data_IF_669940002638
#
_entry.id   IF_669940002638
#
_cell.length_a   1.000
_cell.length_b   1.000
_cell.length_c   1.000
_cell.angle_alpha   90.00
_cell.angle_beta   90.00
_cell.angle_gamma   90.00
#
_symmetry.space_group_name_H-M   'P 1'
#
loop_
_entity.id
_entity.type
_entity.pdbx_description
1 polymer ?
#
# COMPACT_ATOMS: atom_id res chain seq x y z
N UNK A 1 3.84 23.47 42.37
CA UNK A 1 2.68 23.25 41.55
C UNK A 1 3.50 23.58 39.89
N UNK A 2 4.16 24.58 39.91
CA UNK A 2 4.58 24.52 38.07
C UNK A 2 5.96 23.54 37.90
N UNK A 3 6.39 23.14 38.45
CA UNK A 3 7.50 21.95 38.26
C UNK A 3 6.62 20.76 38.10
N UNK A 4 5.90 20.76 39.45
CA UNK A 4 4.70 18.99 39.10
C UNK A 4 3.87 19.09 37.43
N UNK A 5 3.38 20.28 36.72
CA UNK A 5 3.12 20.48 36.01
C UNK A 5 3.74 20.08 34.38
N UNK A 6 5.00 20.76 34.84
CA UNK A 6 5.81 20.63 33.82
C UNK A 6 6.29 18.84 33.74
N UNK A 7 6.48 18.27 34.85
CA UNK A 7 6.73 16.91 34.73
C UNK A 7 5.88 16.20 34.35
N UNK A 8 4.92 16.46 34.64
CA UNK A 8 3.47 15.80 33.77
C UNK A 8 3.46 15.91 31.92
N UNK A 9 3.50 17.16 31.73
CA UNK A 9 4.15 17.40 30.31
C UNK A 9 5.12 16.95 30.03
N UNK A 10 6.14 16.35 29.96
CA UNK A 10 6.82 15.70 29.75
C UNK A 10 6.94 14.35 29.72
N UNK A 11 6.55 13.67 30.74
CA UNK A 11 5.96 12.71 30.94
C UNK A 11 4.89 12.25 29.57
N UNK A 12 4.09 13.03 29.27
CA UNK A 12 3.06 12.81 28.57
C UNK A 12 3.06 12.79 26.86
N UNK A 13 4.61 13.76 26.38
CA UNK A 13 5.24 13.67 25.38
C UNK A 13 5.83 12.10 24.74
N UNK A 14 6.14 11.33 25.72
CA UNK A 14 6.77 10.33 25.27
C UNK A 14 5.29 8.87 25.51
N UNK A 15 4.65 9.47 25.24
CA UNK A 15 3.35 8.35 25.19
C UNK A 15 2.74 8.65 23.63
N UNK A 16 2.98 9.74 22.86
CA UNK A 16 3.06 10.15 21.47
C UNK A 16 3.62 8.99 20.25
N UNK A 17 2.82 8.11 20.42
CA UNK A 17 3.18 7.00 19.23
C UNK A 17 2.87 7.76 18.04
N UNK A 18 3.66 7.78 17.06
CA UNK A 18 3.56 8.34 15.67
C UNK A 18 3.66 6.84 14.75
N UNK A 19 2.37 6.87 13.99
CA UNK A 19 2.24 6.03 12.80
C UNK A 19 3.24 6.04 11.93
N UNK A 20 3.63 4.74 11.80
CA UNK A 20 4.77 4.58 10.56
C UNK A 20 4.50 4.05 9.28
N UNK A 21 4.33 4.83 8.97
CA UNK A 21 3.71 4.90 7.03
C UNK A 21 5.06 4.40 6.25
N UNK A 22 4.58 3.05 5.59
CA UNK A 22 5.31 1.95 4.62
C UNK A 22 4.96 2.11 3.39
N UNK A 23 5.96 2.77 2.28
CA UNK A 23 5.37 2.59 0.98
C UNK A 23 6.25 1.72 0.31
N UNK A 24 5.80 0.58 -0.28
CA UNK A 24 6.82 -0.23 -1.23
C UNK A 24 6.51 0.24 -2.73
N UNK A 25 7.43 -0.19 -3.79
CA UNK A 25 7.24 0.13 -5.30
C UNK A 25 6.59 -0.99 -5.75
N UNK A 26 6.23 -1.52 -6.11
CA UNK A 26 5.53 -2.96 -7.22
C UNK A 26 6.22 -1.96 -8.69
N UNK A 27 5.51 -1.28 -9.15
CA UNK A 27 6.87 -0.25 -10.39
C UNK A 27 6.68 1.12 -9.82
N UNK A 28 7.91 1.36 -10.79
CA UNK A 28 7.98 3.32 -10.74
C UNK A 28 8.36 3.51 -11.77
N UNK A 29 8.11 2.99 -13.33
CA UNK A 29 7.83 3.36 -14.55
C UNK A 29 6.39 3.56 -15.21
N UNK A 30 6.52 4.48 -16.43
CA UNK A 30 5.30 3.97 -17.11
C UNK A 30 5.83 4.05 -18.69
N UNK A 31 4.69 3.91 -19.65
CA UNK A 31 4.96 3.83 -20.76
C UNK A 31 4.84 1.79 -21.24
N UNK A 32 5.93 1.57 -21.84
CA UNK A 32 6.07 0.00 -22.90
C UNK A 32 6.62 -0.78 -21.83
N UNK A 33 7.22 -0.70 -20.60
CA UNK A 33 8.13 -1.74 -19.58
C UNK A 33 7.08 -2.52 -18.93
N UNK A 34 6.04 -3.95 -19.33
CA UNK A 34 5.03 -4.02 -19.15
C UNK A 34 4.74 -4.89 -17.30
N UNK A 35 6.39 -5.10 -16.92
CA UNK A 35 7.13 -5.85 -15.52
C UNK A 35 7.08 -4.75 -14.56
N UNK A 36 6.74 -3.40 -14.58
CA UNK A 36 7.88 -2.12 -14.05
C UNK A 36 6.57 -0.76 -14.00
N UNK A 37 5.64 -1.05 -14.58
CA UNK A 37 4.49 0.44 -14.63
C UNK A 37 4.04 0.76 -13.48
N UNK A 38 3.66 2.07 -13.05
CA UNK A 38 3.27 2.57 -12.17
C UNK A 38 2.36 2.09 -11.06
N UNK A 39 2.95 1.45 -9.87
CA UNK A 39 1.94 0.64 -8.63
C UNK A 39 3.07 1.02 -7.57
N UNK A 40 2.17 1.01 -6.26
CA UNK A 40 2.99 1.77 -5.24
C UNK A 40 1.96 0.94 -4.06
N UNK A 41 2.31 0.34 -2.99
CA UNK A 41 1.75 0.22 -1.73
C UNK A 41 1.87 0.64 -0.90
N UNK A 42 0.88 0.76 -0.17
CA UNK A 42 0.68 2.41 1.20
C UNK A 42 0.03 1.44 2.65
N UNK A 43 0.53 1.70 3.29
CA UNK A 43 0.06 0.95 4.28
C UNK A 43 0.78 1.55 5.61
N UNK A 44 0.37 0.55 6.72
CA UNK A 44 1.17 1.05 8.01
C UNK A 44 2.10 -0.11 8.04
N UNK A 45 3.63 0.27 8.85
CA UNK A 45 4.26 -1.18 8.89
C UNK A 45 4.23 -2.20 9.75
N UNK A 46 4.54 -3.07 9.76
CA UNK A 46 3.94 -4.36 9.72
C UNK A 46 2.73 -4.66 9.64
N UNK A 47 1.38 -3.93 9.27
CA UNK A 47 0.18 -4.36 9.25
C UNK A 47 -0.66 -5.07 8.39
N UNK A 48 0.03 -5.46 7.39
CA UNK A 48 0.11 -6.66 6.54
C UNK A 48 -1.69 -5.92 5.40
N UNK A 49 -1.93 -4.84 5.29
CA UNK A 49 -2.79 -3.74 5.00
C UNK A 49 -2.75 -2.51 4.07
N UNK A 50 -2.81 -2.76 2.58
CA UNK A 50 -1.87 -1.99 1.90
C UNK A 50 -3.14 -1.70 1.14
N UNK A 51 -3.17 -0.25 0.33
CA UNK A 51 -4.03 -0.01 -0.67
C UNK A 51 -3.19 0.11 -1.83
N UNK A 52 -3.00 0.27 -2.83
CA UNK A 52 -2.25 0.32 -3.97
C UNK A 52 -2.67 1.27 -4.51
N UNK A 53 -1.43 2.36 -4.87
CA UNK A 53 -1.85 3.75 -5.53
C UNK A 53 -1.34 2.70 -7.54
N UNK A 54 -2.31 3.38 -7.93
CA UNK A 54 -2.07 2.79 -9.39
C UNK A 54 -2.25 1.28 -9.22
N UNK A 55 -2.16 0.84 -10.35
CA UNK A 55 -1.72 -0.94 -10.73
C UNK A 55 -1.46 -1.53 -11.97
N UNK A 56 -0.82 -0.17 -12.63
CA UNK A 56 0.14 -0.90 -13.97
C UNK A 56 0.62 -2.06 -14.18
N UNK A 57 1.53 -2.23 -12.89
CA UNK A 57 2.24 -3.65 -12.52
C UNK A 57 1.89 -4.26 -11.15
N UNK A 58 0.93 -5.46 -10.72
CA UNK A 58 1.14 -5.83 -9.41
C UNK A 58 1.53 -7.18 -9.14
N UNK A 59 1.36 -8.56 -9.97
CA UNK A 59 2.14 -9.43 -9.84
C UNK A 59 3.35 -9.58 -10.12
N UNK A 60 3.66 -9.11 -11.54
CA UNK A 60 5.03 -8.86 -11.00
C UNK A 60 6.62 -8.32 -9.84
N UNK A 61 5.66 -6.70 -9.69
CA UNK A 61 6.25 -6.24 -8.30
C UNK A 61 5.77 -7.20 -6.97
N UNK A 62 4.73 -7.67 -6.70
CA UNK A 62 4.62 -8.66 -5.75
C UNK A 62 5.78 -9.53 -5.79
N UNK A 63 6.27 -10.33 -6.68
CA UNK A 63 7.15 -11.33 -7.07
C UNK A 63 8.76 -10.41 -6.62
N UNK A 64 8.75 -8.94 -6.83
CA UNK A 64 10.45 -8.83 -6.42
C UNK A 64 9.65 -8.64 -4.63
N UNK A 65 9.28 -8.19 -4.23
CA UNK A 65 9.14 -7.77 -3.12
C UNK A 65 9.01 -9.32 -2.22
N UNK A 66 8.93 -10.62 -2.73
CA UNK A 66 9.09 -11.76 -2.22
C UNK A 66 10.72 -11.74 -2.25
N UNK A 67 10.98 -11.50 -3.96
CA UNK A 67 12.26 -11.79 -3.73
C UNK A 67 13.78 -11.01 -2.82
N UNK A 68 13.04 -10.02 -2.74
CA UNK A 68 13.84 -9.27 -1.89
C UNK A 68 13.64 -9.35 -0.54
N UNK A 69 12.60 -10.05 -0.24
CA UNK A 69 12.21 -10.51 1.51
C UNK A 69 11.73 -9.25 2.20
N UNK A 70 11.48 -8.50 1.52
CA UNK A 70 10.10 -7.14 1.67
C UNK A 70 8.74 -7.96 2.44
N UNK A 71 8.75 -8.98 1.71
CA UNK A 71 7.33 -9.56 2.21
C UNK A 71 7.86 -11.55 2.20
N UNK A 72 7.20 -11.95 3.06
CA UNK A 72 7.59 -13.65 3.35
C UNK A 72 6.19 -14.63 2.97
N UNK A 73 5.78 -14.38 2.05
CA UNK A 73 4.13 -14.97 1.93
C UNK A 73 4.12 -15.19 0.62
N UNK A 74 2.85 -15.87 -0.38
CA UNK A 74 2.83 -16.44 -1.71
C UNK A 74 2.17 -14.78 -2.18
N UNK A 75 2.40 -14.87 -3.51
CA UNK A 75 1.81 -13.92 -4.15
C UNK A 75 0.51 -13.83 -4.31
N UNK A 76 -0.10 -14.69 -4.20
CA UNK A 76 -1.56 -14.53 -4.16
C UNK A 76 -1.88 -14.41 -2.84
N UNK A 77 -1.57 -14.75 -1.68
CA UNK A 77 -1.94 -14.20 -0.51
C UNK A 77 -1.62 -12.85 -0.23
N UNK A 78 -0.61 -12.34 -0.69
CA UNK A 78 -0.14 -10.96 -1.16
C UNK A 78 -1.40 -10.04 -1.76
N UNK A 79 -1.65 -10.77 -3.27
CA UNK A 79 -2.74 -10.13 -3.75
C UNK A 79 -4.26 -10.04 -3.04
N UNK A 80 -4.40 -11.14 -2.90
CA UNK A 80 -5.84 -10.85 -2.78
C UNK A 80 -6.03 -10.63 -0.79
N UNK A 81 -4.90 -10.66 -0.13
CA UNK A 81 -5.35 -10.52 1.50
C UNK A 81 -4.44 -9.42 1.86
N UNK A 82 -3.21 -8.90 1.26
CA UNK A 82 -2.88 -7.77 1.74
C UNK A 82 -3.34 -6.26 1.14
N UNK A 83 -3.26 -6.54 0.05
CA UNK A 83 -3.94 -5.60 -0.85
C UNK A 83 -5.45 -5.25 -0.74
N UNK A 84 -5.89 -4.08 0.03
CA UNK A 84 -7.10 -3.73 0.56
C UNK A 84 -8.36 -3.28 -0.58
N UNK A 85 -7.34 -2.50 -1.40
CA UNK A 85 -8.14 -1.77 -2.81
C UNK A 85 -7.14 -1.16 -3.51
N UNK A 86 -7.49 -0.32 -4.78
CA UNK A 86 -6.83 0.51 -5.51
C UNK A 86 -7.17 1.61 -6.07
N UNK A 87 -6.22 2.88 -5.62
CA UNK A 87 -6.42 4.04 -6.39
C UNK A 87 -6.07 4.29 -7.16
N UNK A 88 -6.49 4.73 -7.92
CA UNK A 88 -6.32 4.75 -9.92
C UNK A 88 -6.27 6.14 -9.92
N UNK A 89 -5.33 7.31 -10.15
CA UNK A 89 -4.78 7.73 -10.39
C UNK A 89 -5.61 8.44 -11.89
N UNK A 90 -5.46 7.92 -12.93
CA UNK A 90 -6.26 8.06 -14.11
C UNK A 90 -6.43 6.93 -15.57
N UNK A 91 -7.14 7.02 -16.21
CA UNK A 91 -7.42 5.74 -17.07
C UNK A 91 -6.20 5.25 -18.16
N UNK A 92 -5.51 5.58 -17.97
CA UNK A 92 -4.30 5.02 -18.88
C UNK A 92 -3.80 4.17 -18.86
N UNK A 93 -3.49 2.76 -19.55
CA UNK A 93 -3.20 1.49 -19.89
C UNK A 93 -2.20 1.56 -18.45
N UNK A 94 -1.52 1.99 -18.62
CA UNK A 94 0.32 2.05 -17.67
C UNK A 94 -0.05 2.30 -16.41
N UNK A 95 -1.50 2.43 -15.88
CA UNK A 95 -1.77 2.85 -14.56
C UNK A 95 -3.03 1.60 -13.95
N UNK A 96 -3.49 0.85 -15.40
CA UNK A 96 -4.81 -0.32 -15.00
C UNK A 96 -4.57 -1.51 -15.16
N UNK A 97 -3.55 -1.67 -16.41
CA UNK A 97 -2.63 -3.55 -16.97
C UNK A 97 -3.15 -4.13 -15.80
N UNK A 98 -2.52 -4.21 -14.66
CA UNK A 98 -2.45 -4.94 -13.07
C UNK A 98 -3.76 -5.50 -13.14
N UNK A 99 -4.55 -4.55 -13.15
CA UNK A 99 -6.03 -4.87 -12.41
C UNK A 99 -6.34 -6.20 -13.35
N UNK A 100 -6.51 -5.77 -15.00
CA UNK A 100 -7.09 -6.25 -16.06
C UNK A 100 -6.40 -7.77 -16.07
N UNK A 101 -4.90 -7.83 -15.85
CA UNK A 101 -4.28 -9.35 -15.93
C UNK A 101 -4.43 -9.84 -14.89
N UNK A 102 -4.75 -9.45 -13.98
CA UNK A 102 -4.75 -10.12 -12.70
C UNK A 102 -6.04 -10.39 -11.80
N UNK A 103 -7.39 -9.89 -12.64
CA UNK A 103 -8.25 -10.11 -12.65
C UNK A 103 -8.93 -11.38 -12.35
N UNK A 104 -7.84 -12.74 -12.81
CA UNK A 104 -8.99 -13.81 -12.86
C UNK A 104 -8.81 -14.35 -11.58
N UNK A 105 -7.78 -13.72 -10.73
CA UNK A 105 -6.61 -14.09 -9.86
C UNK A 105 -7.11 -13.24 -8.45
N UNK A 106 -7.61 -12.15 -8.28
CA UNK A 106 -7.90 -11.01 -7.85
C UNK A 106 -9.31 -11.28 -6.81
N UNK A 107 -9.09 -11.46 -5.68
CA UNK A 107 -10.64 -11.53 -4.97
C UNK A 107 -11.73 -10.23 -4.95
N UNK A 108 -12.70 -10.26 -4.46
CA UNK A 108 -13.21 -9.03 -4.35
C UNK A 108 -12.83 -8.39 -3.27
N UNK A 109 -12.23 -7.01 -2.94
CA UNK A 109 -12.14 -6.68 -1.83
C UNK A 109 -12.98 -5.99 -0.93
N UNK A 110 -13.96 -5.97 0.06
CA UNK A 110 -14.67 -5.74 0.63
C UNK A 110 -13.86 -4.65 1.44
N UNK A 111 -14.52 -3.16 0.93
CA UNK A 111 -13.99 -2.36 1.73
C UNK A 111 -14.20 -2.51 3.24
N UNK A 112 -13.08 -2.84 3.57
CA UNK A 112 -12.74 -2.01 4.98
C UNK A 112 -13.40 -0.23 4.91
N UNK A 113 -13.78 0.03 5.88
CA UNK A 113 -15.04 1.51 5.58
C UNK A 113 -13.17 2.25 5.51
N UNK A 114 -13.03 2.84 4.14
CA UNK A 114 -12.07 3.92 4.14
C UNK A 114 -13.37 4.95 3.68
N UNK A 115 -13.29 5.64 4.78
CA UNK A 115 -13.80 6.87 4.21
C UNK A 115 -12.78 7.38 3.31
N UNK A 116 -12.70 6.99 1.77
CA UNK A 116 -11.72 7.87 0.84
C UNK A 116 -12.27 9.02 0.77
N UNK A 117 -12.10 9.81 0.71
CA UNK A 117 -12.83 11.57 -0.09
C UNK A 117 -11.99 10.87 -1.38
N UNK A 118 -13.02 10.80 -2.43
CA UNK A 118 -12.77 11.05 -3.79
C UNK A 118 -12.59 12.49 -3.91
N UNK A 119 -10.93 12.82 -3.53
CA UNK A 119 -10.51 14.37 -4.69
C UNK A 119 -10.26 13.68 -5.95
N UNK A 120 -11.77 14.04 -7.03
CA UNK A 120 -11.43 14.37 -8.06
C UNK A 120 -11.21 16.08 -8.55
#
# INVERSE_FOLDING_TARGET
MKKILLSIFILISTLTYSQKLEIIPLGVYGGGIESNLSSYLIGIENSKSYISLDAGTIRAGINKTIEYNTFDDTTENILQNYIKGYFITHGHLDHLAGLIINSPDDSSKVSARASAYFII
#
